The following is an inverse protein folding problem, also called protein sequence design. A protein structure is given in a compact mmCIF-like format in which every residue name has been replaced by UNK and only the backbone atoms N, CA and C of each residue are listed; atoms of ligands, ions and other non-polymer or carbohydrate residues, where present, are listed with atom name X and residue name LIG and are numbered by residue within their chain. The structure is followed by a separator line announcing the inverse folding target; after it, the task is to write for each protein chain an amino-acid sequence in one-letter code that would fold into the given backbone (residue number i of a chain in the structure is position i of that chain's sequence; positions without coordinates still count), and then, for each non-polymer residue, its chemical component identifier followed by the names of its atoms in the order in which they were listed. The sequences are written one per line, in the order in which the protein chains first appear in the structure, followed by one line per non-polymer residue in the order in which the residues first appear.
data_IF_528956624355
#
_entry.id   IF_528956624355
#
_cell.length_a   1.000
_cell.length_b   1.000
_cell.length_c   1.000
_cell.angle_alpha   90.00
_cell.angle_beta   90.00
_cell.angle_gamma   90.00
#
_symmetry.space_group_name_H-M   'P 1'
#
loop_
_entity.id
_entity.type
_entity.pdbx_description
1 polymer ?
#
# COMPACT_ATOMS: atom_id res chain seq x y z
N UNK A 1 31.71 24.09 27.14
CA UNK A 1 32.55 22.72 27.05
C UNK A 1 31.36 22.14 26.66
N UNK A 2 30.14 21.55 27.56
CA UNK A 2 29.11 20.43 27.39
C UNK A 2 28.51 20.62 25.93
N UNK A 3 27.90 21.45 25.41
CA UNK A 3 27.93 21.91 24.03
C UNK A 3 28.45 21.37 22.89
N UNK A 4 29.98 21.03 22.60
CA UNK A 4 31.03 20.65 21.97
C UNK A 4 30.74 18.95 21.75
N UNK A 5 30.58 18.77 23.14
CA UNK A 5 30.73 16.98 23.44
C UNK A 5 28.72 16.03 23.13
N UNK A 6 27.95 17.50 23.27
CA UNK A 6 26.41 16.98 22.56
C UNK A 6 26.33 17.00 21.03
N UNK A 7 27.23 17.81 20.20
CA UNK A 7 27.30 18.32 19.34
C UNK A 7 27.88 16.95 18.43
N UNK A 8 29.52 16.55 19.20
CA UNK A 8 30.04 15.47 18.69
C UNK A 8 29.29 13.98 18.87
N UNK A 9 27.95 14.22 19.66
CA UNK A 9 27.09 12.60 20.16
C UNK A 9 26.21 12.97 18.62
N UNK A 10 25.53 13.74 18.70
CA UNK A 10 24.57 13.65 17.68
C UNK A 10 24.57 13.11 16.47
N UNK A 11 26.26 13.95 16.05
CA UNK A 11 27.03 13.73 14.60
C UNK A 11 26.99 12.27 14.48
N UNK A 12 27.57 11.48 15.42
CA UNK A 12 27.68 9.80 15.45
C UNK A 12 26.41 9.07 15.42
N UNK A 13 25.55 9.94 16.25
CA UNK A 13 24.13 8.58 16.01
C UNK A 13 23.48 8.84 14.18
N UNK A 14 23.47 10.47 14.37
CA UNK A 14 22.93 10.81 12.79
C UNK A 14 23.94 9.93 11.68
N UNK A 15 25.20 10.11 11.90
CA UNK A 15 26.21 9.17 10.95
C UNK A 15 25.72 7.56 10.72
N UNK A 16 25.85 7.17 12.18
CA UNK A 16 25.54 5.64 12.59
C UNK A 16 23.82 4.80 11.98
N UNK A 17 23.15 6.20 12.13
CA UNK A 17 21.72 5.73 11.43
C UNK A 17 21.86 5.89 9.76
N UNK A 18 22.73 6.65 9.16
CA UNK A 18 23.06 7.16 7.58
C UNK A 18 23.32 5.44 7.27
N UNK A 19 24.92 5.22 8.05
CA UNK A 19 25.37 3.86 7.28
C UNK A 19 24.15 2.71 7.57
N UNK A 20 23.54 2.63 8.09
CA UNK A 20 22.72 1.73 8.53
C UNK A 20 21.46 1.79 7.52
N UNK A 21 20.90 2.85 6.97
CA UNK A 21 19.99 3.36 5.95
C UNK A 21 20.80 2.29 4.65
N UNK A 22 22.29 2.86 4.32
CA UNK A 22 22.85 2.72 3.19
C UNK A 22 23.10 1.36 3.18
N UNK A 23 23.50 0.90 4.15
CA UNK A 23 23.43 -0.44 4.42
C UNK A 23 22.50 -1.42 4.23
N UNK A 24 21.55 -1.16 4.04
CA UNK A 24 19.66 -1.65 3.89
C UNK A 24 19.37 -1.28 2.02
N UNK A 25 20.10 0.05 1.70
CA UNK A 25 19.70 -0.01 0.30
C UNK A 25 20.56 -0.15 -0.35
N UNK A 26 21.96 -1.15 0.06
CA UNK A 26 22.97 -1.95 -0.98
C UNK A 26 22.30 -3.20 -1.12
N UNK A 27 21.77 -3.40 0.72
CA UNK A 27 21.14 -4.76 -0.02
C UNK A 27 20.18 -4.95 -0.39
N UNK A 28 19.36 -3.87 -0.92
CA UNK A 28 18.35 -4.67 -1.49
C UNK A 28 18.95 -4.31 -3.42
N UNK A 29 19.24 -3.25 -3.80
CA UNK A 29 20.04 -3.44 -4.75
C UNK A 29 20.68 -4.46 -5.91
N UNK A 30 21.14 -5.32 -4.47
CA UNK A 30 22.09 -6.45 -5.31
C UNK A 30 20.43 -7.50 -5.69
N UNK A 31 19.31 -7.26 -5.23
CA UNK A 31 17.72 -7.67 -6.02
C UNK A 31 17.39 -7.59 -7.12
N UNK A 32 17.68 -6.06 -7.59
CA UNK A 32 17.22 -5.28 -8.79
C UNK A 32 17.83 -5.52 -10.04
N UNK A 33 18.74 -6.20 -10.30
CA UNK A 33 19.52 -6.80 -12.09
C UNK A 33 18.28 -7.67 -12.31
N UNK A 34 17.75 -7.64 -13.08
CA UNK A 34 16.89 -8.14 -13.75
C UNK A 34 15.10 -8.22 -13.28
N UNK A 35 14.79 -6.61 -14.02
CA UNK A 35 13.43 -6.85 -14.46
C UNK A 35 12.77 -6.89 -16.00
N UNK A 36 12.87 -8.05 -16.00
CA UNK A 36 12.00 -8.36 -17.10
C UNK A 36 10.20 -8.13 -16.79
N UNK A 37 9.74 -7.35 -17.60
CA UNK A 37 8.55 -7.44 -16.89
C UNK A 37 7.60 -8.63 -16.73
N UNK A 38 7.90 -9.52 -15.68
CA UNK A 38 7.33 -11.12 -15.83
C UNK A 38 6.20 -10.52 -14.48
N UNK A 39 5.16 -11.05 -15.19
CA UNK A 39 3.94 -10.86 -13.68
C UNK A 39 4.51 -11.36 -12.28
N UNK A 40 4.21 -10.52 -11.41
CA UNK A 40 5.46 -11.01 -10.50
C UNK A 40 4.69 -11.78 -9.74
N UNK A 41 4.52 -12.79 -9.46
CA UNK A 41 4.13 -13.49 -8.37
C UNK A 41 4.01 -12.87 -6.98
N UNK A 42 2.50 -12.86 -6.46
CA UNK A 42 1.96 -12.23 -5.50
C UNK A 42 2.55 -12.65 -4.44
N UNK A 43 4.16 -11.51 -3.68
CA UNK A 43 4.75 -11.43 -2.52
C UNK A 43 3.92 -11.55 -1.29
N UNK A 44 3.72 -13.56 -0.75
CA UNK A 44 2.90 -13.95 0.24
C UNK A 44 3.77 -14.95 1.16
N UNK A 45 5.09 -14.61 1.66
CA UNK A 45 5.59 -15.54 2.80
C UNK A 45 6.00 -14.70 3.90
N UNK A 46 6.00 -13.51 4.09
CA UNK A 46 6.33 -12.94 5.76
C UNK A 46 5.84 -11.67 5.54
N UNK A 47 4.75 -11.34 5.27
CA UNK A 47 3.49 -9.82 5.57
C UNK A 47 3.87 -9.39 6.77
N UNK A 48 4.47 -8.32 6.94
CA UNK A 48 4.60 -7.66 8.12
C UNK A 48 3.12 -6.61 8.54
N UNK A 49 1.92 -7.71 9.24
CA UNK A 49 0.72 -6.73 9.68
C UNK A 49 1.28 -5.06 9.88
N UNK A 50 -0.46 -4.70 9.90
CA UNK A 50 -0.70 -3.32 10.28
C UNK A 50 -0.29 -3.57 12.07
N UNK A 51 -0.60 -4.30 12.49
CA UNK A 51 -0.18 -4.46 13.97
C UNK A 51 1.23 -4.77 14.55
N UNK A 52 2.04 -4.51 14.17
CA UNK A 52 3.37 -5.21 14.26
C UNK A 52 4.28 -3.39 14.52
N UNK A 53 5.21 -3.86 14.91
CA UNK A 53 5.80 -2.44 15.48
C UNK A 53 6.68 -1.67 14.48
N UNK A 54 7.38 -2.80 13.23
CA UNK A 54 7.56 -2.41 12.68
C UNK A 54 6.98 -1.82 11.07
N UNK A 55 5.87 -1.99 11.08
CA UNK A 55 5.20 -1.65 10.12
C UNK A 55 4.90 -0.10 9.19
N UNK A 56 5.33 1.06 10.68
CA UNK A 56 5.69 2.22 10.13
C UNK A 56 6.80 2.59 9.13
N UNK A 57 7.92 1.51 9.42
CA UNK A 57 8.95 1.43 8.74
C UNK A 57 8.19 1.46 7.06
N UNK A 58 8.07 0.04 6.67
CA UNK A 58 7.07 0.05 5.50
C UNK A 58 6.30 0.80 5.09
N UNK A 59 5.34 1.60 6.01
CA UNK A 59 4.24 2.16 4.63
C UNK A 59 5.13 3.71 4.57
N UNK A 60 6.31 4.17 5.33
CA UNK A 60 7.19 5.28 5.02
C UNK A 60 8.28 4.46 3.83
N UNK A 61 8.46 3.92 3.67
CA UNK A 61 9.66 2.81 2.27
C UNK A 61 7.79 3.08 1.09
N UNK A 62 7.10 2.96 1.01
CA UNK A 62 5.53 2.58 0.04
C UNK A 62 5.53 4.31 -0.11
N UNK A 63 5.58 5.18 0.83
CA UNK A 63 5.16 6.78 0.50
C UNK A 63 6.22 7.52 -0.36
N UNK A 64 7.77 6.83 0.17
CA UNK A 64 8.76 7.34 -0.67
C UNK A 64 8.61 7.13 -2.02
N UNK A 65 8.12 5.34 -2.28
CA UNK A 65 8.03 4.98 -3.38
C UNK A 65 7.31 5.53 -4.46
N UNK A 66 6.34 5.95 -3.96
CA UNK A 66 4.53 6.21 -4.70
C UNK A 66 5.35 8.13 -4.82
N UNK A 67 6.02 8.63 -3.78
CA UNK A 67 6.66 10.15 -3.95
C UNK A 67 8.11 10.00 -5.15
N UNK A 68 8.28 8.89 -5.47
CA UNK A 68 9.51 9.26 -6.54
C UNK A 68 9.34 8.54 -8.00
N UNK A 69 8.26 7.47 -8.42
CA UNK A 69 7.82 6.94 -8.87
C UNK A 69 7.26 7.93 -10.13
N UNK A 70 7.26 7.28 -11.78
CA UNK A 70 6.50 8.00 -12.73
C UNK A 70 5.19 8.08 -12.84
N UNK A 71 4.82 8.67 -13.56
CA UNK A 71 2.95 8.55 -13.24
C UNK A 71 2.43 6.88 -13.74
N UNK A 72 2.89 6.47 -14.32
CA UNK A 72 2.55 4.73 -14.76
C UNK A 72 2.81 3.91 -13.85
N UNK A 73 4.03 4.25 -13.50
CA UNK A 73 4.42 3.24 -12.29
C UNK A 73 3.80 3.47 -11.10
N UNK A 74 4.01 4.89 -10.51
CA UNK A 74 2.61 4.90 -9.68
C UNK A 74 1.53 5.16 -9.53
N UNK A 75 0.75 4.52 -10.29
CA UNK A 75 -0.59 3.95 -10.76
C UNK A 75 -0.26 2.35 -10.44
N UNK A 76 0.41 1.36 -10.85
CA UNK A 76 0.87 0.47 -10.47
C UNK A 76 1.49 -0.09 -9.46
N UNK A 77 1.94 0.89 -8.72
CA UNK A 77 2.20 0.99 -7.83
C UNK A 77 1.24 0.83 -6.24
N UNK A 78 0.10 2.10 -6.89
CA UNK A 78 -1.13 2.10 -6.14
C UNK A 78 -1.49 0.91 -5.98
N UNK A 79 -2.01 -0.30 -7.31
CA UNK A 79 -2.64 -1.59 -7.14
C UNK A 79 -2.11 -2.06 -6.09
N UNK A 80 -0.73 -2.33 -6.85
CA UNK A 80 0.40 -3.54 -5.70
C UNK A 80 -0.20 -3.17 -3.93
N UNK A 81 0.09 -1.78 -3.81
CA UNK A 81 -0.22 -1.58 -2.39
C UNK A 81 -1.56 -1.82 -1.43
N UNK A 82 -2.61 -1.76 -3.00
CA UNK A 82 -3.83 -1.96 -2.05
C UNK A 82 -3.85 -3.38 -2.02
N UNK A 83 -3.57 -4.20 -2.85
CA UNK A 83 -3.84 -5.79 -3.03
C UNK A 83 -3.11 -6.16 -1.57
N UNK A 84 -1.92 -5.57 -1.43
CA UNK A 84 -1.02 -5.96 -0.09
C UNK A 84 -1.80 -6.22 0.79
N UNK A 85 -2.04 -4.42 0.76
CA UNK A 85 -3.62 -3.96 2.46
C UNK A 85 -4.76 -5.05 2.11
N UNK A 86 -5.39 -5.45 1.41
CA UNK A 86 -6.40 -5.61 1.69
C UNK A 86 -5.87 -7.49 2.34
N UNK A 87 -5.09 -8.18 1.53
CA UNK A 87 -4.72 -9.43 2.04
C UNK A 87 -4.72 -9.17 3.76
N UNK A 88 -3.94 -8.04 3.97
CA UNK A 88 -3.18 -7.65 5.45
C UNK A 88 -4.70 -7.20 6.28
N UNK A 89 -5.60 -7.15 5.80
CA UNK A 89 -7.14 -6.64 6.31
C UNK A 89 -7.58 -8.09 6.33
N UNK A 90 -7.76 -9.18 5.54
CA UNK A 90 -8.21 -10.63 5.76
C UNK A 90 -7.69 -11.00 6.79
N UNK A 91 -6.00 -11.15 6.66
CA UNK A 91 -5.40 -11.46 7.82
C UNK A 91 -5.39 -10.89 9.62
N UNK A 92 -5.82 -9.74 9.24
CA UNK A 92 -6.23 -8.83 10.91
C UNK A 92 -7.56 -9.23 10.98
N UNK A 93 -8.55 -9.56 10.30
CA UNK A 93 -9.74 -9.82 10.47
C UNK A 93 -9.93 -11.50 11.05
N UNK A 94 -9.43 -12.25 10.70
CA UNK A 94 -9.06 -13.55 11.32
C UNK A 94 -7.84 -13.76 12.10
N UNK A 95 -7.11 -12.88 12.68
CA UNK A 95 -6.89 -12.61 14.13
C UNK A 95 -7.71 -11.91 14.92
N UNK A 96 -8.95 -11.80 14.75
CA UNK A 96 -10.22 -11.38 15.67
C UNK A 96 -9.70 -9.77 16.05
N UNK A 97 -8.77 -8.74 14.72
CA UNK A 97 -9.25 -7.45 14.60
C UNK A 97 -9.79 -6.70 13.82
N UNK A 98 -11.03 -6.97 14.03
CA UNK A 98 -11.81 -6.52 13.16
C UNK A 98 -12.13 -4.51 12.36
N UNK A 99 -11.36 -4.08 13.88
CA UNK A 99 -11.69 -2.59 13.37
C UNK A 99 -10.25 -2.19 12.75
N UNK A 100 -9.31 -3.10 13.00
CA UNK A 100 -7.74 -2.68 12.43
C UNK A 100 -8.15 -3.56 11.17
N UNK A 101 -8.65 -4.45 10.88
CA UNK A 101 -9.19 -5.04 9.62
C UNK A 101 -9.91 -4.13 8.41
N UNK A 102 -10.96 -3.56 9.25
CA UNK A 102 -11.67 -2.73 8.75
C UNK A 102 -10.75 -1.20 7.78
N UNK A 103 -10.55 -0.71 9.02
CA UNK A 103 -9.25 0.60 8.71
C UNK A 103 -8.53 0.30 7.45
N UNK A 104 -7.45 -0.84 7.42
CA UNK A 104 -7.32 -1.15 6.61
C UNK A 104 -7.65 -1.20 5.02
N UNK A 105 -8.64 -2.13 4.98
CA UNK A 105 -9.51 -2.61 3.86
C UNK A 105 -9.81 -1.34 3.48
N UNK A 106 -9.98 -0.09 3.86
CA UNK A 106 -10.40 1.64 3.45
C UNK A 106 -9.70 2.05 2.86
N UNK A 107 -8.62 1.63 3.60
CA UNK A 107 -7.33 2.74 3.33
C UNK A 107 -6.90 1.93 1.32
N UNK A 108 -6.92 0.05 1.41
CA UNK A 108 -6.53 -1.04 0.42
C UNK A 108 -7.46 -0.16 -0.76
N UNK A 109 -8.91 0.18 -0.54
CA UNK A 109 -9.80 0.47 -1.28
C UNK A 109 -9.83 1.61 -2.28
N UNK A 110 -9.37 2.94 -1.50
CA UNK A 110 -9.39 4.23 -1.53
C UNK A 110 -7.92 4.63 -2.22
N UNK A 111 -6.70 3.47 -2.35
CA UNK A 111 -5.52 3.51 -3.42
C UNK A 111 -5.70 3.37 -4.58
N UNK A 112 -6.89 2.14 -5.15
CA UNK A 112 -7.38 1.17 -6.24
C UNK A 112 -8.18 2.58 -6.53
N UNK A 113 -9.43 3.05 -5.82
CA UNK A 113 -10.08 4.48 -6.66
C UNK A 113 -9.20 5.74 -6.50
N UNK A 114 -8.13 5.93 -5.97
CA UNK A 114 -7.21 7.31 -6.70
C UNK A 114 -6.49 6.76 -7.93
N UNK A 115 -6.04 5.42 -8.26
CA UNK A 115 -5.42 4.56 -9.47
C UNK A 115 -6.03 5.21 -10.27
N UNK A 116 -7.73 4.69 -10.35
CA UNK A 116 -8.68 4.49 -11.19
C UNK A 116 -9.24 6.07 -11.90
N UNK A 117 -9.08 7.27 -11.00
CA UNK A 117 -9.05 8.59 -11.78
C UNK A 117 -8.11 8.93 -11.41
N UNK A 118 -6.90 8.77 -11.53
CA UNK A 118 -5.45 8.46 -11.96
C UNK A 118 -5.70 8.86 -13.62
N UNK A 119 -5.91 6.71 -13.29
CA UNK A 119 -5.70 5.99 -14.98
C UNK A 119 -6.31 6.96 -16.07
N UNK A 120 -8.18 7.38 -15.73
CA UNK A 120 -8.64 8.26 -16.38
C UNK A 120 -8.38 9.61 -17.10
N UNK A 121 -8.01 10.01 -15.81
CA UNK A 121 -7.47 11.56 -15.80
C UNK A 121 -6.03 11.64 -16.65
N UNK A 122 -5.60 10.83 -16.93
CA UNK A 122 -3.81 10.84 -17.56
C UNK A 122 -4.28 10.33 -19.21
N UNK A 123 -4.97 9.98 -19.56
CA UNK A 123 -5.36 9.23 -20.83
C UNK A 123 -4.22 8.36 -20.84
N UNK A 124 -4.07 7.14 -20.01
CA UNK A 124 -3.17 6.20 -19.89
C UNK A 124 -3.41 5.19 -20.59
N UNK A 125 -2.07 4.15 -20.81
CA UNK A 125 -2.46 3.39 -21.67
C UNK A 125 -3.71 2.41 -21.81
N UNK A 126 -4.41 1.73 -22.94
CA UNK A 126 -5.89 0.77 -22.27
C UNK A 126 -5.37 -0.43 -21.63
N UNK A 127 -4.25 -1.12 -21.64
CA UNK A 127 -3.88 -1.97 -20.50
C UNK A 127 -3.64 -1.64 -19.39
N UNK A 128 -2.85 -0.51 -19.51
CA UNK A 128 -2.86 0.00 -17.72
C UNK A 128 -4.35 0.18 -16.93
N UNK A 129 -5.27 0.93 -18.22
CA UNK A 129 -6.64 1.15 -17.55
C UNK A 129 -7.45 -0.37 -17.08
N UNK A 130 -7.32 -1.44 -18.18
CA UNK A 130 -8.05 -2.49 -18.08
C UNK A 130 -7.42 -3.25 -17.02
N UNK A 131 -6.30 -3.06 -16.05
CA UNK A 131 -5.30 -3.20 -15.39
C UNK A 131 -6.03 -2.75 -14.03
N UNK A 132 -6.11 -1.34 -13.53
CA UNK A 132 -6.72 -0.89 -12.69
C UNK A 132 -7.73 -0.93 -12.22
N UNK A 133 -9.11 -0.93 -13.56
CA UNK A 133 -10.23 -1.28 -13.53
C UNK A 133 -10.32 -2.44 -13.19
N UNK A 134 -10.36 -3.54 -13.66
CA UNK A 134 -10.13 -5.39 -13.07
C UNK A 134 -9.76 -5.36 -11.89
N UNK A 135 -8.70 -4.67 -10.90
CA UNK A 135 -8.51 -5.18 -9.57
C UNK A 135 -9.59 -4.29 -8.77
N UNK A 136 -9.67 -3.19 -9.24
CA UNK A 136 -10.65 -2.46 -8.14
C UNK A 136 -11.90 -3.17 -8.89
N UNK A 137 -12.42 -3.86 -9.29
CA UNK A 137 -13.86 -4.73 -9.04
C UNK A 137 -13.89 -5.57 -8.66
N UNK A 138 -12.01 -6.48 -8.62
CA UNK A 138 -12.47 -7.42 -7.97
C UNK A 138 -12.34 -7.01 -6.32
N UNK A 139 -11.78 -6.13 -5.95
CA UNK A 139 -11.49 -6.09 -5.34
C UNK A 139 -12.30 -5.24 -3.76
N UNK A 140 -13.62 -4.43 -5.16
CA UNK A 140 -14.47 -4.02 -4.44
C UNK A 140 -15.91 -5.53 -4.32
N UNK A 141 -15.80 -6.36 -5.38
CA UNK A 141 -16.43 -7.50 -5.05
C UNK A 141 -16.14 -8.52 -3.58
N UNK A 142 -14.70 -8.40 -3.56
CA UNK A 142 -14.40 -9.17 -1.66
C UNK A 142 -14.37 -8.08 -1.04
N UNK A 143 -14.47 -6.46 -0.80
CA UNK A 143 -14.99 -5.62 0.07
C UNK A 143 -16.36 -6.10 0.60
N UNK A 144 -17.46 -6.48 -0.32
CA UNK A 144 -19.13 -7.13 -0.15
C UNK A 144 -18.76 -7.97 0.47
N UNK A 145 -17.75 -9.01 0.09
CA UNK A 145 -18.05 -10.45 0.90
C UNK A 145 -17.47 -10.06 2.58
N UNK A 146 -16.24 -9.30 2.49
CA UNK A 146 -16.53 -8.68 4.10
C UNK A 146 -17.00 -8.20 4.75
N UNK A 147 -17.98 -6.99 4.11
CA UNK A 147 -19.17 -6.38 4.63
C UNK A 147 -20.21 -7.01 5.11
N UNK A 148 -20.65 -8.31 4.73
CA UNK A 148 -21.65 -9.44 4.89
C UNK A 148 -21.26 -9.45 6.55
N UNK A 149 -19.80 -9.83 6.94
CA UNK A 149 -19.60 -10.08 8.13
C UNK A 149 -18.96 -8.80 9.40
N UNK A 150 -19.20 -7.74 9.58
CA UNK A 150 -19.56 -6.58 9.87
C UNK A 150 -20.50 -6.06 10.18
N UNK A 151 -20.61 -5.39 11.45
CA UNK A 151 -21.72 -4.70 12.32
C UNK A 151 -22.44 -3.65 11.57
N UNK A 152 -23.34 -3.05 12.03
CA UNK A 152 -24.58 -2.06 11.36
C UNK A 152 -23.48 -0.65 11.00
N UNK A 153 -22.61 -0.44 11.87
CA UNK A 153 -21.94 0.72 11.96
C UNK A 153 -21.07 0.93 10.87
N UNK A 154 -20.01 -0.11 10.85
CA UNK A 154 -19.22 -0.70 9.84
C UNK A 154 -19.72 -0.87 8.44
N UNK A 155 -20.67 -1.69 8.36
CA UNK A 155 -21.62 -1.72 7.30
C UNK A 155 -21.74 -0.80 5.99
N UNK A 156 -22.30 0.29 6.91
CA UNK A 156 -22.31 2.16 6.43
C UNK A 156 -21.42 2.49 5.79
N UNK A 157 -19.94 2.34 6.80
CA UNK A 157 -19.01 2.95 6.07
C UNK A 157 -18.00 2.27 4.74
N UNK A 158 -18.67 0.71 4.63
CA UNK A 158 -17.95 -0.38 3.42
C UNK A 158 -18.89 0.07 2.86
N UNK A 159 -20.54 0.46 2.68
CA UNK A 159 -21.24 0.81 1.72
C UNK A 159 -21.43 1.76 1.09
N UNK A 160 -20.72 3.05 1.78
CA UNK A 160 -20.32 3.98 1.00
C UNK A 160 -19.44 3.73 -0.13
N UNK A 161 -18.33 3.21 0.14
CA UNK A 161 -16.82 2.76 -0.03
C UNK A 161 -17.04 1.98 -1.34
N UNK A 162 -18.12 1.11 -1.14
CA UNK A 162 -18.30 0.26 -2.64
C UNK A 162 -19.27 1.11 -3.61
N UNK A 163 -20.49 2.11 -2.63
CA UNK A 163 -20.76 3.10 -3.93
C UNK A 163 -20.21 3.66 -4.71
N UNK A 164 -19.02 4.60 -4.04
CA UNK A 164 -18.07 5.25 -4.74
C UNK A 164 -16.69 4.41 -5.33
N UNK A 165 -16.60 3.87 -5.26
CA UNK A 165 -15.96 2.56 -6.44
C UNK A 165 -16.47 2.52 -7.75
N UNK A 166 -18.38 2.07 -7.66
CA UNK A 166 -19.07 1.38 -8.13
C UNK A 166 -19.25 2.95 -9.28
N UNK A 167 -19.37 3.92 -9.05
CA UNK A 167 -19.96 5.42 -9.91
C UNK A 167 -18.58 5.32 -10.49
N UNK A 168 -16.80 5.39 -10.70
CA UNK A 168 -15.90 5.02 -11.44
C UNK A 168 -16.35 4.65 -12.61
N UNK A 169 -17.08 3.20 -12.91
CA UNK A 169 -17.62 2.32 -13.71
C UNK A 169 -18.38 3.31 -14.59
N UNK A 170 -19.76 3.77 -14.02
CA UNK A 170 -20.41 4.67 -14.76
C UNK A 170 -20.77 5.55 -15.08
N UNK A 171 -19.34 6.58 -15.21
CA UNK A 171 -18.95 7.73 -16.05
C UNK A 171 -18.22 7.83 -16.90
#
# INVERSE_FOLDING_TARGET
MKHIEIIGSVSALVFGVSLVVISLISASQVQSKGLEVSHKEMYFEDDVLPDHALYPILMVRDRVQLELAQPEDRISLRVAFAQERMHSAEMLYEKGKPELALSTATKAQKYLLTAALEVKAMDMSEDLQTYVFTALREQTEHLKQLQEKYNDDQYEVLEKLIQESKSVFTE
#
